data_IF_234476734895
#
_entry.id   IF_234476734895
#
_cell.length_a   1.000
_cell.length_b   1.000
_cell.length_c   1.000
_cell.angle_alpha   90.00
_cell.angle_beta   90.00
_cell.angle_gamma   90.00
#
_symmetry.space_group_name_H-M   'P 1'
#
loop_
_entity.id
_entity.type
_entity.pdbx_description
1 polymer ?
#
# COMPACT_ATOMS: atom_id res chain seq x y z
N UNK A 1 -8.61 10.73 13.12
CA UNK A 1 -7.65 10.63 13.09
C UNK A 1 -7.72 9.12 12.12
N UNK A 2 -7.85 9.11 11.11
CA UNK A 2 -7.31 7.91 10.40
C UNK A 2 -6.23 7.45 10.18
N UNK A 3 -5.95 5.87 9.49
CA UNK A 3 -4.93 5.00 10.03
C UNK A 3 -3.79 5.65 8.70
N UNK A 4 -4.25 6.29 7.65
CA UNK A 4 -3.32 7.06 6.74
C UNK A 4 -2.70 8.19 7.21
N UNK A 5 -3.20 8.87 8.22
CA UNK A 5 -2.49 10.29 8.70
C UNK A 5 -1.55 9.42 9.62
N UNK A 6 -1.43 8.28 10.69
CA UNK A 6 -0.23 7.75 11.08
C UNK A 6 0.77 7.19 10.69
N UNK A 7 0.39 6.63 8.96
CA UNK A 7 1.69 6.33 8.71
C UNK A 7 2.33 7.62 7.52
N UNK A 8 1.84 8.74 7.66
CA UNK A 8 2.05 10.31 7.39
C UNK A 8 3.11 11.06 8.82
N UNK A 9 2.85 10.42 10.02
CA UNK A 9 3.33 11.00 11.12
C UNK A 9 4.22 10.49 11.47
N UNK A 10 4.30 9.02 11.30
CA UNK A 10 5.01 8.01 11.07
C UNK A 10 6.75 8.51 9.93
N UNK A 11 6.49 9.22 9.82
CA UNK A 11 7.30 9.60 8.34
C UNK A 11 8.02 10.93 8.76
N UNK A 12 7.46 11.25 9.88
CA UNK A 12 7.82 12.70 10.11
C UNK A 12 9.79 12.50 10.42
N UNK A 13 10.28 11.76 10.70
CA UNK A 13 12.10 11.30 11.24
C UNK A 13 13.20 11.22 10.13
N UNK A 14 12.98 10.92 8.98
CA UNK A 14 13.85 10.86 7.68
C UNK A 14 13.03 11.50 6.69
N UNK A 15 14.41 12.40 5.62
CA UNK A 15 13.75 12.56 4.19
C UNK A 15 13.16 11.48 3.35
N UNK A 16 14.11 10.18 3.58
CA UNK A 16 14.02 8.88 2.94
C UNK A 16 12.73 8.20 3.15
N UNK A 17 12.40 8.54 4.64
CA UNK A 17 10.72 7.52 5.37
C UNK A 17 9.74 8.84 4.56
N UNK A 18 10.38 9.54 4.17
CA UNK A 18 8.87 10.72 3.34
C UNK A 18 8.51 10.31 2.19
N UNK A 19 9.72 10.07 1.61
CA UNK A 19 9.65 9.76 -0.15
C UNK A 19 9.02 8.76 -0.03
N UNK A 20 9.64 7.59 0.77
CA UNK A 20 8.95 6.19 1.11
C UNK A 20 7.40 6.30 1.27
N UNK A 21 7.14 6.80 2.30
CA UNK A 21 5.67 7.23 2.25
C UNK A 21 4.93 7.41 1.07
N UNK A 22 4.90 8.66 0.81
CA UNK A 22 4.89 9.48 -0.46
C UNK A 22 4.73 8.35 -1.48
N UNK A 23 5.41 7.41 -1.68
CA UNK A 23 5.12 6.84 -3.09
C UNK A 23 4.13 5.38 -2.77
N UNK A 24 4.28 4.87 -1.48
CA UNK A 24 3.31 4.21 -0.86
C UNK A 24 2.17 4.52 -1.11
N UNK A 25 1.76 5.82 -0.61
CA UNK A 25 0.45 6.86 -0.62
C UNK A 25 -0.03 6.68 -2.14
N UNK A 26 1.17 7.16 -3.13
CA UNK A 26 0.12 7.50 -4.53
C UNK A 26 0.22 6.38 -4.91
N UNK A 27 1.10 5.11 -5.19
CA UNK A 27 0.38 3.61 -5.46
C UNK A 27 -1.02 3.13 -4.74
N UNK A 28 -1.55 3.49 -3.56
CA UNK A 28 -3.13 3.30 -2.94
C UNK A 28 -2.98 3.95 -3.73
N UNK A 29 -3.14 5.52 -3.90
CA UNK A 29 -4.48 6.37 -4.48
C UNK A 29 -4.36 5.99 -6.08
N UNK A 30 -3.47 5.63 -6.57
CA UNK A 30 -3.73 5.25 -8.28
C UNK A 30 -4.19 3.80 -8.19
N UNK A 31 -4.15 2.82 -7.31
CA UNK A 31 -4.58 1.63 -7.66
C UNK A 31 -6.54 2.01 -6.72
N UNK A 32 -6.32 2.57 -5.96
CA UNK A 32 -7.97 2.56 -6.01
C UNK A 32 -8.33 3.45 -6.95
N UNK A 33 -7.79 4.30 -7.89
CA UNK A 33 -8.52 4.99 -8.95
C UNK A 33 -8.53 3.29 -9.90
N UNK A 34 -8.22 2.38 -9.84
CA UNK A 34 -8.21 1.46 -10.79
C UNK A 34 -6.74 1.25 -11.34
N UNK A 35 -5.42 1.87 -10.99
CA UNK A 35 -4.12 0.88 -11.63
C UNK A 35 -3.86 -0.01 -11.54
N UNK A 36 -3.93 -0.74 -12.17
CA UNK A 36 -3.21 -2.27 -12.36
C UNK A 36 -1.47 -2.20 -11.64
N UNK A 37 -1.12 -1.33 -12.49
CA UNK A 37 0.60 -1.43 -12.05
C UNK A 37 0.73 -0.53 -10.72
N UNK A 38 0.34 0.03 -10.17
CA UNK A 38 -0.21 0.56 -8.86
C UNK A 38 -0.09 -0.60 -7.80
N UNK A 39 -1.12 -1.26 -8.07
CA UNK A 39 -1.32 -2.43 -7.02
C UNK A 39 -0.67 -3.14 -6.93
N UNK A 40 -0.12 -3.89 -8.34
CA UNK A 40 0.69 -4.96 -8.25
C UNK A 40 1.78 -3.84 -7.95
N UNK A 41 2.43 -3.12 -8.33
CA UNK A 41 3.91 -2.49 -7.44
C UNK A 41 3.57 -2.36 -5.95
N UNK A 42 2.31 -1.98 -4.84
CA UNK A 42 2.32 -1.92 -4.08
C UNK A 42 2.11 -3.76 -3.60
N UNK A 43 1.65 -4.94 -3.91
CA UNK A 43 1.59 -6.00 -3.74
C UNK A 43 3.30 -6.66 -3.79
N UNK A 44 4.32 -5.91 -4.50
CA UNK A 44 5.52 -6.81 -4.67
C UNK A 44 6.46 -6.06 -4.07
N UNK A 45 6.31 -4.66 -4.03
CA UNK A 45 7.57 -4.05 -3.41
C UNK A 45 6.61 -3.19 -2.13
N UNK A 46 6.05 -3.18 -1.57
CA UNK A 46 5.29 -2.46 -0.56
C UNK A 46 5.36 -2.81 0.50
N UNK A 47 5.75 -4.34 0.75
CA UNK A 47 6.33 -4.86 2.09
C UNK A 47 7.91 -3.92 2.09
N UNK A 48 8.18 -4.58 1.57
CA UNK A 48 9.89 -3.86 1.34
C UNK A 48 10.06 -2.54 1.98
N UNK A 49 9.26 -1.06 1.23
CA UNK A 49 9.31 -0.25 1.78
C UNK A 49 8.88 0.16 3.15
N UNK A 50 7.61 -0.63 3.52
CA UNK A 50 7.29 -0.33 5.01
C UNK A 50 8.16 -1.37 6.07
N UNK A 51 8.75 -1.90 5.63
CA UNK A 51 9.80 -2.66 6.65
C UNK A 51 10.86 -1.65 6.58
N UNK A 52 11.12 -0.96 5.80
CA UNK A 52 12.26 0.11 5.60
C UNK A 52 11.84 1.61 6.62
N UNK A 53 10.53 1.84 6.78
CA UNK A 53 9.94 3.09 7.42
C UNK A 53 8.84 2.64 8.84
N UNK A 54 8.26 1.20 8.77
CA UNK A 54 7.76 1.43 10.15
C UNK A 54 8.72 1.44 11.29
N UNK A 55 8.12 2.09 12.56
CA UNK A 55 8.59 1.87 13.89
C UNK A 55 9.02 0.20 14.08
N UNK A 56 10.17 0.01 14.58
CA UNK A 56 10.48 -1.84 15.49
C UNK A 56 9.27 -1.68 16.11
N UNK A 57 8.17 -1.32 17.21
CA UNK A 57 7.45 -1.24 17.17
C UNK A 57 5.96 -1.33 16.75
N UNK A 58 5.96 -1.65 15.55
CA UNK A 58 4.96 -1.69 14.21
C UNK A 58 4.98 -2.55 13.45
N UNK A 59 4.22 -3.71 12.93
CA UNK A 59 4.34 -4.72 12.55
C UNK A 59 3.99 -4.24 10.75
N UNK A 60 4.94 -4.45 9.83
CA UNK A 60 5.03 -3.83 8.69
C UNK A 60 3.86 -4.88 8.06
N UNK A 61 3.80 -5.64 8.23
CA UNK A 61 2.70 -7.10 7.60
C UNK A 61 1.07 -6.51 7.40
N UNK A 62 1.12 -6.19 8.66
CA UNK A 62 -0.35 -5.65 9.33
C UNK A 62 -0.74 -4.70 8.35
N UNK A 63 0.60 -3.43 8.49
CA UNK A 63 0.05 -2.17 7.40
C UNK A 63 -0.30 -2.20 6.28
N UNK A 64 0.96 -3.88 5.44
CA UNK A 64 0.86 -3.89 4.18
C UNK A 64 -0.64 -4.52 3.96
N UNK A 65 -1.22 -5.47 4.64
CA UNK A 65 -2.47 -6.09 4.60
C UNK A 65 -3.26 -5.26 4.24
N UNK A 66 -3.53 -3.64 5.38
CA UNK A 66 -4.33 -2.71 5.12
C UNK A 66 -4.42 -1.32 4.43
N UNK A 67 -3.42 -1.96 3.75
CA UNK A 67 -3.00 -1.06 2.76
C UNK A 67 -3.49 -2.01 1.08
N UNK A 68 -3.03 -2.70 1.23
CA UNK A 68 -3.87 -3.60 -0.31
C UNK A 68 -5.01 -3.68 -0.03
N UNK A 69 -5.80 -3.87 1.02
CA UNK A 69 -7.49 -4.01 1.18
C UNK A 69 -7.66 -2.62 1.07
N UNK A 70 -7.56 -1.33 1.31
CA UNK A 70 -7.57 -0.35 0.94
C UNK A 70 -7.64 -0.09 -0.69
N UNK A 71 -6.49 -0.13 -1.17
CA UNK A 71 -6.19 -0.17 -2.65
C UNK A 71 -7.31 -1.02 -3.03
N UNK A 72 -7.39 -2.55 -2.84
CA UNK A 72 -8.53 -3.59 -3.31
C UNK A 72 -9.63 -2.15 -4.57
N UNK A 73 -9.81 -2.36 -6.09
CA UNK A 73 -10.89 -1.18 -6.18
C UNK A 73 -12.18 -2.15 -5.88
N UNK A 74 -12.77 -1.22 -5.44
CA UNK A 74 -14.47 -1.68 -5.17
C UNK A 74 -15.28 -1.88 -6.51
N UNK A 75 -15.66 -3.23 -6.84
CA UNK A 75 -16.02 -3.54 -8.11
C UNK A 75 -15.41 -4.15 -9.06
N UNK A 76 -16.02 -5.00 -10.38
CA UNK A 76 -15.65 -5.28 -11.70
C UNK A 76 -14.12 -6.10 -11.93
N UNK A 77 -13.44 -5.81 -11.22
CA UNK A 77 -11.90 -6.37 -11.03
C UNK A 77 -11.52 -7.63 -10.25
N UNK A 78 -12.09 -7.74 -9.41
CA UNK A 78 -12.34 -8.96 -8.08
C UNK A 78 -12.54 -10.10 -9.18
N UNK A 79 -13.78 -9.83 -10.20
CA UNK A 79 -14.34 -10.80 -11.40
C UNK A 79 -13.63 -11.50 -12.16
N UNK A 80 -12.79 -10.16 -12.40
CA UNK A 80 -11.92 -10.88 -13.90
C UNK A 80 -10.12 -11.13 -13.55
N UNK A 81 -9.83 -11.02 -11.66
CA UNK A 81 -8.59 -11.81 -11.29
C UNK A 81 -9.04 -12.94 -10.76
N UNK A 82 -10.17 -13.34 -9.90
CA UNK A 82 -10.93 -14.60 -10.44
C UNK A 82 -10.45 -15.58 -11.42
N UNK A 83 -11.53 -14.83 -12.59
CA UNK A 83 -11.16 -15.34 -13.55
C UNK A 83 -10.04 -15.44 -14.16
N UNK A 84 -8.87 -14.70 -14.18
CA UNK A 84 -7.22 -15.27 -14.57
C UNK A 84 -6.57 -15.87 -13.69
N UNK A 85 -7.04 -16.02 -12.35
CA UNK A 85 -6.55 -17.18 -11.62
C UNK A 85 -6.75 -18.51 -11.27
N UNK A 86 -7.65 -18.68 -12.00
CA UNK A 86 -8.42 -20.14 -12.05
C UNK A 86 -8.50 -20.59 -13.64
N UNK A 87 -7.83 -20.09 -14.13
CA UNK A 87 -7.54 -20.70 -15.98
C UNK A 87 -5.77 -20.91 -16.33
#
# INVERSE_FOLDING_TARGET
MSRLERVLDVAQAAPEARFAAGMIASAVQEARLGDREAYRWLERCGMNWLSAIVPDNVDPETIHRALLAQAAPRGAWQSKLELEMTS
#
